data_IF_873178074539
#
_entry.id   IF_873178074539
#
_cell.length_a   1.000
_cell.length_b   1.000
_cell.length_c   1.000
_cell.angle_alpha   90.00
_cell.angle_beta   90.00
_cell.angle_gamma   90.00
#
_symmetry.space_group_name_H-M   'P 1'
#
loop_
_entity.id
_entity.type
_entity.pdbx_description
1 polymer ?
#
# COMPACT_ATOMS: atom_id res chain seq x y z
N UNK A 1 13.29 -25.96 9.17
CA UNK A 1 12.61 -24.89 8.33
C UNK A 1 11.47 -24.05 8.84
N UNK A 2 11.53 -23.01 9.60
CA UNK A 2 10.60 -22.29 10.37
C UNK A 2 9.53 -21.78 8.83
N UNK A 3 8.33 -22.58 9.02
CA UNK A 3 7.73 -21.95 8.23
C UNK A 3 6.58 -21.22 8.39
N UNK A 4 6.94 -19.71 8.03
CA UNK A 4 5.80 -18.18 8.82
C UNK A 4 5.40 -18.03 8.02
N UNK A 5 3.85 -17.54 8.12
CA UNK A 5 3.26 -17.20 7.54
C UNK A 5 3.46 -15.72 7.42
N UNK A 6 3.68 -14.88 5.91
CA UNK A 6 4.11 -13.56 5.87
C UNK A 6 3.45 -12.71 6.68
N UNK A 7 2.00 -12.24 6.57
CA UNK A 7 1.33 -11.88 7.67
C UNK A 7 1.41 -12.14 9.07
N UNK A 8 2.41 -12.71 9.61
CA UNK A 8 3.09 -12.95 11.22
C UNK A 8 4.07 -11.62 11.11
N UNK A 9 4.79 -11.17 9.73
CA UNK A 9 5.71 -10.02 9.52
C UNK A 9 5.21 -8.79 9.30
N UNK A 10 4.09 -8.56 8.90
CA UNK A 10 3.48 -7.54 8.12
C UNK A 10 2.88 -6.81 9.03
N UNK A 11 3.44 -5.17 9.07
CA UNK A 11 2.96 -4.97 9.96
C UNK A 11 1.07 -4.34 9.69
N UNK A 12 0.63 -4.29 10.71
CA UNK A 12 -1.24 -4.37 10.82
C UNK A 12 -1.41 -2.83 10.70
N UNK A 13 -0.88 -1.85 11.22
CA UNK A 13 -1.29 -0.66 11.19
C UNK A 13 -0.58 0.27 10.02
N UNK A 14 -1.60 0.19 8.66
CA UNK A 14 -0.89 1.03 7.45
C UNK A 14 -1.47 1.63 7.24
N UNK A 15 -0.53 3.14 6.79
CA UNK A 15 -0.54 4.10 5.87
C UNK A 15 -1.18 3.74 4.64
N UNK A 16 -2.43 4.52 3.73
CA UNK A 16 -2.61 4.03 2.39
C UNK A 16 -3.05 5.62 2.01
N UNK A 17 -3.18 5.65 0.76
CA UNK A 17 -3.15 6.95 0.11
C UNK A 17 -4.36 6.58 -1.05
N UNK A 18 -5.31 7.68 -1.05
CA UNK A 18 -6.10 7.35 -2.35
C UNK A 18 -5.23 7.64 -4.19
N UNK A 19 -5.76 7.08 -4.93
CA UNK A 19 -5.14 7.05 -6.24
C UNK A 19 -5.72 8.46 -6.66
N UNK A 20 -6.49 9.39 -6.43
CA UNK A 20 -7.19 10.82 -6.05
C UNK A 20 -6.45 11.68 -5.76
N UNK A 21 -5.51 11.23 -4.83
CA UNK A 21 -5.08 12.85 -4.28
C UNK A 21 -3.59 12.43 -5.06
N UNK A 22 -2.90 14.25 -4.78
CA UNK A 22 -1.69 14.56 -5.49
C UNK A 22 -0.59 13.85 -4.96
N UNK A 23 0.31 13.25 -5.95
CA UNK A 23 1.57 13.00 -5.59
C UNK A 23 2.43 14.01 -4.50
N UNK A 24 2.19 14.27 -4.41
CA UNK A 24 3.21 15.99 -3.75
C UNK A 24 2.42 15.38 -1.87
N UNK A 25 1.34 15.02 -1.86
CA UNK A 25 0.57 14.89 -0.07
C UNK A 25 1.25 13.15 0.14
N UNK A 26 1.38 12.32 -1.34
CA UNK A 26 1.97 10.98 -0.77
C UNK A 26 3.39 10.88 -0.08
N UNK A 27 4.13 12.21 -1.26
CA UNK A 27 5.41 12.58 -0.73
C UNK A 27 5.66 13.38 0.44
N UNK A 28 4.62 13.89 1.15
CA UNK A 28 4.57 14.91 2.02
C UNK A 28 4.39 13.73 3.55
N UNK A 29 3.58 12.32 3.15
CA UNK A 29 3.17 11.67 4.28
C UNK A 29 4.38 10.86 4.19
N UNK A 30 4.87 10.25 3.24
CA UNK A 30 6.28 9.41 3.66
C UNK A 30 7.15 10.15 4.23
N UNK A 31 7.70 11.23 3.79
CA UNK A 31 8.77 12.26 4.74
C UNK A 31 8.03 12.19 6.26
N UNK A 32 7.12 12.49 6.74
CA UNK A 32 6.50 12.70 7.81
C UNK A 32 6.50 11.37 8.98
N UNK A 33 6.49 9.91 8.27
CA UNK A 33 6.23 8.94 8.61
C UNK A 33 7.71 8.54 8.66
N UNK A 34 8.54 9.09 7.86
CA UNK A 34 9.83 8.06 7.40
C UNK A 34 9.09 6.43 6.64
N UNK A 35 8.56 6.65 6.15
CA UNK A 35 8.52 5.88 5.09
C UNK A 35 8.67 5.64 3.87
N UNK A 36 9.36 4.62 3.21
CA UNK A 36 9.93 4.35 2.09
C UNK A 36 8.71 4.09 0.29
N UNK A 37 7.55 3.50 0.83
CA UNK A 37 6.13 3.53 0.19
C UNK A 37 4.99 3.64 0.63
N UNK A 38 4.32 3.90 0.02
CA UNK A 38 2.60 4.29 0.50
C UNK A 38 1.96 3.43 -0.38
N UNK A 39 1.08 2.62 -0.14
CA UNK A 39 -0.15 1.79 -0.81
C UNK A 39 -1.30 2.62 -1.64
N UNK A 40 -1.41 2.88 -2.30
CA UNK A 40 -2.38 3.65 -3.60
C UNK A 40 -3.63 2.75 -3.48
N UNK A 41 -4.74 3.00 -3.13
CA UNK A 41 -5.97 2.45 -3.31
C UNK A 41 -6.89 3.43 -4.15
N UNK A 42 -8.29 2.44 -4.44
CA UNK A 42 -9.48 3.04 -4.33
C UNK A 42 -10.41 3.08 -3.30
N UNK A 43 -10.61 4.41 -2.63
CA UNK A 43 -11.22 4.48 -1.25
C UNK A 43 -12.65 4.07 -1.32
N UNK A 44 -13.44 3.92 -2.41
CA UNK A 44 -14.42 3.14 -2.59
C UNK A 44 -14.39 1.52 -2.59
N UNK A 45 -13.36 1.04 -2.89
CA UNK A 45 -13.48 -0.24 -2.83
C UNK A 45 -12.52 -1.12 -1.99
N UNK A 46 -11.57 0.07 -1.23
CA UNK A 46 -10.42 -0.57 -0.68
C UNK A 46 -9.12 -1.28 -1.33
N UNK A 47 -9.17 -1.52 -2.56
CA UNK A 47 -8.55 -1.94 -3.24
C UNK A 47 -7.69 -1.17 -4.09
N UNK A 48 -6.06 -1.99 -4.65
CA UNK A 48 -4.99 -1.41 -5.27
C UNK A 48 -6.19 -0.50 -7.05
N UNK A 49 -5.87 0.35 -7.03
CA UNK A 49 -6.65 1.11 -8.71
C UNK A 49 -5.74 0.04 -9.44
N UNK A 50 -4.80 -0.59 -9.73
CA UNK A 50 -4.40 -0.82 -10.87
C UNK A 50 -5.30 -2.81 -10.84
N UNK A 51 -6.04 -2.90 -10.24
CA UNK A 51 -6.41 -3.73 -10.45
C UNK A 51 -6.90 -4.29 -11.19
N UNK A 52 -8.05 -3.44 -11.69
CA UNK A 52 -8.76 -3.18 -12.92
C UNK A 52 -7.89 -3.35 -14.20
N UNK A 53 -6.62 -2.97 -14.41
CA UNK A 53 -5.85 -2.73 -15.42
C UNK A 53 -4.97 -4.14 -15.53
N UNK A 54 -4.52 -4.78 -14.35
CA UNK A 54 -3.54 -5.75 -14.08
C UNK A 54 -4.28 -6.41 -13.06
N UNK A 55 -5.07 -7.72 -13.03
CA UNK A 55 -5.73 -8.24 -12.26
C UNK A 55 -4.70 -9.35 -11.55
N UNK A 56 -3.51 -9.52 -12.20
CA UNK A 56 -2.95 -10.29 -11.73
C UNK A 56 -1.53 -9.87 -10.50
N UNK A 57 -2.09 -8.29 -10.64
CA UNK A 57 -0.84 -7.88 -9.61
C UNK A 57 -0.95 -7.65 -8.36
N UNK A 58 -0.29 -8.43 -7.78
CA UNK A 58 -0.38 -8.43 -6.05
C UNK A 58 1.48 -7.85 -5.49
N UNK A 59 1.01 -6.57 -5.54
CA UNK A 59 2.20 -5.67 -4.24
C UNK A 59 2.43 -6.42 -3.09
N UNK A 60 2.84 -7.33 -2.67
CA UNK A 60 3.63 -7.71 -1.09
C UNK A 60 4.46 -6.57 -1.03
N UNK A 61 4.00 -5.48 -0.03
CA UNK A 61 4.18 -4.41 0.40
C UNK A 61 5.09 -4.95 1.64
N UNK A 62 6.03 -5.02 1.88
CA UNK A 62 7.17 -5.17 2.85
C UNK A 62 8.00 -4.89 3.83
#
# INVERSE_FOLDING_TARGET
>A
MIDKRVKEFMNQEIVVISYKRKVKEAKEIMRLKNLTGIPVIDENTGQNHLKSFYPNFNLAFF
#
